data_IF_133703433270
#
_entry.id   IF_133703433270
#
_cell.length_a   1.000
_cell.length_b   1.000
_cell.length_c   1.000
_cell.angle_alpha   90.00
_cell.angle_beta   90.00
_cell.angle_gamma   90.00
#
_symmetry.space_group_name_H-M   'P 1'
#
loop_
_entity.id
_entity.type
_entity.pdbx_description
1 polymer ?
#
# COMPACT_ATOMS: atom_id res chain seq x y z
N UNK A 1 10.44 22.42 0.01
CA UNK A 1 9.72 21.86 1.60
C UNK A 1 8.65 21.57 1.69
N UNK A 2 7.86 20.79 2.31
CA UNK A 2 6.83 20.58 2.59
C UNK A 2 5.75 21.30 3.24
N UNK A 3 4.45 21.97 2.16
CA UNK A 3 3.47 22.74 2.51
C UNK A 3 2.90 22.27 4.50
N UNK A 4 2.20 22.91 4.72
CA UNK A 4 1.29 22.01 5.44
C UNK A 4 -0.07 21.17 4.76
N UNK A 5 -0.32 21.92 3.74
CA UNK A 5 -0.91 21.35 2.44
C UNK A 5 -0.48 20.12 1.89
N UNK A 6 0.35 20.17 1.41
CA UNK A 6 0.92 19.06 1.15
C UNK A 6 1.15 18.02 2.04
N UNK A 7 1.50 18.20 3.65
CA UNK A 7 1.21 17.03 4.08
C UNK A 7 0.07 16.29 4.68
N UNK A 8 -1.10 17.77 4.24
CA UNK A 8 -2.50 16.95 4.13
C UNK A 8 -2.44 15.87 3.09
N UNK A 9 -2.33 16.20 1.69
CA UNK A 9 -2.82 15.54 0.98
C UNK A 9 -1.79 14.79 0.69
N UNK A 10 -0.94 13.89 1.47
CA UNK A 10 0.42 12.98 1.58
C UNK A 10 0.18 12.13 2.64
N UNK A 11 -0.92 12.74 3.39
CA UNK A 11 -1.77 12.01 4.61
C UNK A 11 -3.13 11.03 4.51
N UNK A 12 -3.48 12.21 3.45
CA UNK A 12 -4.82 11.39 2.99
C UNK A 12 -4.35 9.77 1.67
N UNK A 13 -3.36 10.42 1.41
CA UNK A 13 -3.21 9.67 0.11
C UNK A 13 -2.71 8.31 0.78
N UNK A 14 -1.60 8.07 1.86
CA UNK A 14 -1.23 7.31 2.82
C UNK A 14 -2.49 6.38 3.15
N UNK A 15 -3.41 6.78 4.03
CA UNK A 15 -4.45 6.49 4.39
C UNK A 15 -5.13 5.82 2.77
N UNK A 16 -5.30 6.39 1.89
CA UNK A 16 -5.91 5.50 0.80
C UNK A 16 -5.81 4.67 0.74
N UNK A 17 -4.12 4.41 0.32
CA UNK A 17 -3.84 3.07 -0.08
C UNK A 17 -2.86 2.11 0.71
N UNK A 18 -3.82 2.53 2.37
CA UNK A 18 -3.08 1.58 3.36
C UNK A 18 -4.74 0.81 3.60
N UNK A 19 -5.88 1.48 2.84
CA UNK A 19 -6.79 0.74 2.47
C UNK A 19 -6.71 -0.11 2.09
N UNK A 20 -6.77 -0.01 0.62
CA UNK A 20 -6.15 -0.77 -0.38
C UNK A 20 -5.93 -1.91 -0.33
N UNK A 21 -4.50 -1.65 0.85
CA UNK A 21 -3.14 -2.79 0.81
C UNK A 21 -4.32 -3.89 1.73
N UNK A 22 -5.10 -3.35 2.47
CA UNK A 22 -5.84 -4.23 3.68
C UNK A 22 -6.76 -5.25 2.80
N UNK A 23 -7.41 -4.02 2.10
CA UNK A 23 -8.38 -4.70 1.19
C UNK A 23 -8.01 -6.02 0.11
N UNK A 24 -6.85 -5.66 -0.49
CA UNK A 24 -6.03 -6.58 -1.47
C UNK A 24 -5.82 -7.80 -0.38
N UNK A 25 -5.41 -7.86 1.07
CA UNK A 25 -4.72 -8.77 1.71
C UNK A 25 -5.87 -9.61 1.89
N UNK A 26 -6.73 -9.42 2.22
CA UNK A 26 -8.05 -9.61 2.61
C UNK A 26 -8.29 -10.85 1.38
N UNK A 27 -8.21 -10.23 0.41
CA UNK A 27 -8.89 -10.82 -1.24
C UNK A 27 -8.26 -11.75 -1.49
N UNK A 28 -6.35 -11.96 -1.36
CA UNK A 28 -5.56 -12.55 -1.02
C UNK A 28 -5.95 -13.97 -0.39
N UNK A 29 -5.81 -13.46 0.92
CA UNK A 29 -6.47 -14.60 1.99
C UNK A 29 -7.36 -15.29 1.50
N UNK A 30 -8.39 -14.91 1.42
CA UNK A 30 -9.81 -16.01 0.54
C UNK A 30 -9.72 -16.59 -0.53
N UNK A 31 -8.97 -15.89 -1.52
CA UNK A 31 -8.31 -16.41 -2.39
C UNK A 31 -7.61 -17.89 -2.34
N UNK A 32 -6.73 -17.53 -1.78
CA UNK A 32 -5.62 -18.56 -1.07
C UNK A 32 -6.50 -19.85 -1.00
N UNK A 33 -7.42 -19.66 0.09
CA UNK A 33 -7.78 -21.09 0.91
C UNK A 33 -9.26 -21.32 -0.16
N UNK A 34 -9.61 -20.70 -1.07
CA UNK A 34 -10.66 -21.48 -1.91
C UNK A 34 -9.81 -22.54 -3.52
N UNK A 35 -10.94 -23.86 -3.20
CA UNK A 35 -10.87 -24.72 -3.97
C UNK A 35 -10.68 -23.90 -5.68
N UNK A 36 -9.75 -24.49 -6.44
CA UNK A 36 -9.85 -24.19 -7.89
C UNK A 36 -9.29 -22.71 -7.94
N UNK A 37 -8.77 -22.20 -6.98
CA UNK A 37 -7.99 -20.66 -7.22
C UNK A 37 -7.29 -20.55 -8.42
N UNK A 38 -7.49 -19.40 -9.01
CA UNK A 38 -6.75 -18.62 -10.24
C UNK A 38 -5.20 -18.11 -9.21
N UNK A 39 -4.33 -18.90 -9.88
CA UNK A 39 -3.07 -18.78 -9.99
C UNK A 39 -2.42 -17.53 -10.37
N UNK A 40 -2.72 -16.56 -11.48
CA UNK A 40 -2.40 -16.24 -11.96
C UNK A 40 -3.29 -14.91 -10.97
N UNK A 41 -4.37 -14.79 -11.08
CA UNK A 41 -5.16 -13.63 -10.27
C UNK A 41 -4.97 -13.38 -8.97
N UNK A 42 -3.80 -14.71 -8.31
CA UNK A 42 -3.19 -14.52 -6.96
C UNK A 42 -2.18 -13.47 -6.83
N UNK A 43 -1.41 -14.16 -8.41
CA UNK A 43 -0.06 -13.75 -8.58
C UNK A 43 -0.01 -12.23 -8.54
N UNK A 44 -0.89 -11.62 -9.60
CA UNK A 44 -1.44 -10.08 -9.75
C UNK A 44 -1.45 -9.47 -8.48
N UNK A 45 -2.39 -10.06 -7.92
CA UNK A 45 -2.49 -9.08 -6.15
C UNK A 45 -1.38 -9.34 -5.39
N UNK A 46 -0.60 -10.24 -5.47
CA UNK A 46 0.54 -9.75 -4.64
C UNK A 46 1.27 -9.10 -5.10
N UNK A 47 1.74 -9.11 -6.19
CA UNK A 47 2.03 -8.12 -6.62
C UNK A 47 1.83 -6.71 -6.40
N UNK A 48 0.60 -5.98 -6.61
CA UNK A 48 -0.19 -4.82 -6.26
C UNK A 48 0.04 -4.84 -4.78
N UNK A 49 -0.12 -5.71 -4.12
CA UNK A 49 0.36 -5.57 -2.51
C UNK A 49 1.38 -5.13 -2.28
N UNK A 50 2.19 -5.61 -3.02
CA UNK A 50 3.79 -5.21 -2.94
C UNK A 50 3.92 -3.95 -3.51
N UNK A 51 3.22 -3.31 -4.62
CA UNK A 51 3.63 -1.91 -4.82
C UNK A 51 2.98 -1.37 -3.68
N UNK A 52 1.75 -1.49 -3.77
CA UNK A 52 1.16 -0.47 -2.65
C UNK A 52 2.25 -0.23 -1.16
N UNK A 53 2.58 -1.40 -0.80
CA UNK A 53 3.71 -1.02 0.42
C UNK A 53 4.89 -0.25 -0.33
N UNK A 54 5.28 -0.53 -0.79
CA UNK A 54 6.20 0.31 -1.50
C UNK A 54 5.69 1.55 -1.53
N UNK A 55 4.88 2.13 -2.17
CA UNK A 55 4.84 3.66 -1.90
C UNK A 55 3.74 4.33 -1.41
N UNK A 56 3.37 3.58 -0.24
CA UNK A 56 2.81 3.77 0.57
C UNK A 56 4.19 4.47 1.82
N UNK A 57 5.52 3.50 2.32
CA UNK A 57 6.59 3.63 2.53
C UNK A 57 7.52 5.06 1.98
N UNK A 58 7.37 5.20 0.63
CA UNK A 58 8.31 6.53 -0.33
C UNK A 58 7.40 7.58 0.89
N UNK A 59 5.91 7.32 0.77
CA UNK A 59 4.87 8.43 0.91
C UNK A 59 5.13 8.99 2.18
N UNK A 60 5.22 7.83 3.12
CA UNK A 60 5.72 7.90 4.22
C UNK A 60 6.78 8.66 4.94
N UNK A 61 8.33 8.21 4.14
CA UNK A 61 9.26 8.82 4.01
C UNK A 61 9.53 10.19 3.60
N UNK A 62 8.74 10.82 3.24
CA UNK A 62 8.28 11.90 2.60
C UNK A 62 8.07 12.70 3.54
N UNK A 63 7.31 12.62 4.64
CA UNK A 63 6.89 13.15 5.70
C UNK A 63 7.83 13.24 7.12
N UNK A 64 8.96 12.43 6.76
CA UNK A 64 9.56 12.67 7.93
C UNK A 64 10.85 13.55 8.07
N UNK A 65 11.13 14.17 8.65
CA UNK A 65 12.07 15.51 8.31
C UNK A 65 13.28 14.67 8.43
N UNK A 66 14.26 15.36 7.77
CA UNK A 66 15.75 15.00 7.77
C UNK A 66 15.74 14.55 8.82
N UNK A 67 16.43 12.74 8.57
CA UNK A 67 17.04 12.11 9.68
C UNK A 67 18.25 12.07 9.34
N UNK A 68 19.45 12.25 10.36
CA UNK A 68 20.44 12.64 10.02
C UNK A 68 21.49 11.21 10.12
N UNK A 69 21.88 10.03 9.06
CA UNK A 69 22.46 8.67 9.33
C UNK A 69 23.21 8.70 10.32
#
# INVERSE_FOLDING_TARGET
MLTAQDIEVIQARIVELQTEHRDLDMAIETLSVTAGRDELHLRRMKKRKLQLKDTITLLQMRLIPDIPA
#
